data_IF_721715397540
#
_entry.id   IF_721715397540
#
_cell.length_a   1.000
_cell.length_b   1.000
_cell.length_c   1.000
_cell.angle_alpha   90.00
_cell.angle_beta   90.00
_cell.angle_gamma   90.00
#
_symmetry.space_group_name_H-M   'P 1'
#
loop_
_entity.id
_entity.type
_entity.pdbx_description
1 polymer ?
#
# COMPACT_ATOMS: atom_id res chain seq x y z
N UNK A 1 -0.68 -0.64 -11.12
CA UNK A 1 0.57 0.79 -11.14
C UNK A 1 1.31 0.72 -12.04
N UNK A 2 2.23 -0.31 -12.12
CA UNK A 2 3.52 -0.31 -12.83
C UNK A 2 3.15 0.14 -14.65
N UNK A 3 2.10 -0.42 -14.83
CA UNK A 3 1.62 -0.72 -16.82
C UNK A 3 0.71 0.77 -16.53
N UNK A 4 0.63 1.35 -15.63
CA UNK A 4 0.13 2.70 -15.84
C UNK A 4 1.12 3.76 -15.68
N UNK A 5 2.26 3.73 -15.54
CA UNK A 5 3.43 4.71 -15.05
C UNK A 5 4.20 4.46 -16.24
N UNK A 6 4.49 2.36 -16.98
CA UNK A 6 4.92 2.76 -18.51
C UNK A 6 4.07 3.27 -19.54
N UNK A 7 2.70 3.81 -19.65
CA UNK A 7 1.84 3.98 -20.59
C UNK A 7 2.00 4.92 -21.71
N UNK A 8 3.15 6.47 -20.90
CA UNK A 8 3.33 7.08 -21.78
C UNK A 8 4.47 6.56 -22.63
N UNK A 9 5.29 6.07 -22.07
CA UNK A 9 6.72 5.17 -23.17
C UNK A 9 6.02 4.15 -24.31
N UNK A 10 5.72 3.44 -23.80
CA UNK A 10 4.44 2.21 -24.64
C UNK A 10 3.64 3.38 -25.74
N UNK A 11 2.85 4.12 -25.54
CA UNK A 11 2.07 5.25 -26.64
C UNK A 11 3.36 6.07 -27.37
N UNK A 12 4.34 6.16 -26.84
CA UNK A 12 5.41 6.86 -27.80
C UNK A 12 5.89 5.86 -28.65
N UNK A 13 6.32 5.08 -28.09
CA UNK A 13 6.76 4.05 -28.89
C UNK A 13 5.97 3.11 -30.07
N UNK A 14 4.57 3.29 -29.98
CA UNK A 14 3.45 2.42 -30.78
C UNK A 14 3.40 3.84 -31.76
N UNK A 15 3.28 5.36 -31.15
CA UNK A 15 3.18 6.19 -32.28
C UNK A 15 4.37 6.00 -33.06
N UNK A 16 5.77 5.88 -32.64
CA UNK A 16 7.10 6.05 -33.40
C UNK A 16 6.73 4.39 -34.78
N UNK A 17 6.52 3.47 -34.08
CA UNK A 17 6.47 2.21 -35.26
C UNK A 17 5.32 2.69 -36.35
N UNK A 18 4.02 2.95 -35.31
CA UNK A 18 3.07 3.23 -36.57
C UNK A 18 3.56 4.53 -37.85
N UNK A 19 4.39 5.47 -37.17
CA UNK A 19 4.95 6.27 -38.77
C UNK A 19 5.77 5.66 -39.07
N UNK A 20 6.65 4.70 -38.79
CA UNK A 20 7.13 3.83 -39.52
C UNK A 20 7.00 3.10 -40.42
N UNK A 21 5.81 2.09 -40.09
CA UNK A 21 5.11 1.86 -40.83
C UNK A 21 3.89 2.28 -42.17
N UNK A 22 4.05 4.12 -41.71
CA UNK A 22 3.21 4.47 -42.12
C UNK A 22 4.23 5.01 -43.86
N UNK A 23 5.17 5.69 -43.40
CA UNK A 23 6.59 5.85 -44.30
C UNK A 23 7.28 4.16 -45.15
N UNK A 24 7.43 3.71 -44.62
CA UNK A 24 7.38 2.13 -45.36
C UNK A 24 6.16 1.45 -46.31
N UNK A 25 4.95 1.86 -45.88
CA UNK A 25 4.12 1.32 -47.04
C UNK A 25 3.56 2.21 -48.11
N UNK A 26 4.74 3.50 -47.72
CA UNK A 26 4.27 4.70 -48.85
C UNK A 26 2.87 5.49 -48.78
N UNK A 27 2.04 5.05 -47.78
CA UNK A 27 1.00 5.90 -47.06
C UNK A 27 0.70 7.01 -47.39
N UNK A 28 1.69 7.83 -46.91
CA UNK A 28 1.76 9.10 -46.45
C UNK A 28 1.95 9.78 -47.66
N UNK A 29 2.35 9.43 -48.85
CA UNK A 29 2.50 10.30 -49.86
C UNK A 29 0.86 9.97 -51.00
N UNK A 30 -0.01 8.78 -50.50
CA UNK A 30 -1.61 8.98 -50.40
C UNK A 30 -2.11 10.20 -49.90
N UNK A 31 -1.87 9.98 -48.60
CA UNK A 31 -1.93 11.70 -48.10
C UNK A 31 -2.17 12.55 -48.46
N UNK A 32 -0.74 12.84 -48.87
CA UNK A 32 -0.18 14.22 -49.82
C UNK A 32 -0.71 14.68 -51.30
N UNK A 33 -1.20 13.80 -51.39
CA UNK A 33 -2.01 13.37 -53.14
C UNK A 33 -3.82 13.65 -52.69
N UNK A 34 -4.18 13.59 -51.81
CA UNK A 34 -5.28 14.08 -50.97
C UNK A 34 -5.33 15.61 -50.44
N UNK A 35 -4.20 16.17 -50.81
CA UNK A 35 -4.10 17.33 -50.51
C UNK A 35 -3.54 17.66 -48.81
N UNK A 36 -3.45 16.61 -48.07
CA UNK A 36 -3.16 16.77 -46.80
C UNK A 36 -1.55 17.66 -46.30
N UNK A 37 -1.57 18.61 -45.81
CA UNK A 37 -0.05 19.32 -45.52
C UNK A 37 0.58 18.14 -44.35
N UNK A 38 2.18 17.88 -44.46
CA UNK A 38 1.94 17.00 -42.94
C UNK A 38 1.93 18.09 -41.60
N UNK A 39 1.63 19.30 -41.61
CA UNK A 39 1.02 20.02 -40.58
C UNK A 39 -0.45 19.64 -39.94
N UNK A 40 -1.34 19.47 -40.73
CA UNK A 40 -2.98 19.00 -40.11
C UNK A 40 -2.30 17.68 -39.96
N UNK A 41 -1.49 16.80 -40.76
CA UNK A 41 -1.45 15.50 -39.78
C UNK A 41 -1.44 15.37 -38.85
N UNK A 42 -0.16 16.01 -38.20
CA UNK A 42 0.57 15.99 -36.75
C UNK A 42 -0.71 16.80 -36.46
N UNK A 43 -1.21 17.48 -36.73
CA UNK A 43 -2.40 18.40 -36.13
C UNK A 43 -3.48 17.14 -35.30
N UNK A 44 -3.67 16.54 -36.55
CA UNK A 44 -4.65 15.39 -36.18
C UNK A 44 -4.19 14.19 -35.17
N UNK A 45 -3.07 13.71 -35.21
CA UNK A 45 -2.41 13.48 -33.80
C UNK A 45 -2.14 13.79 -32.82
N UNK A 46 -1.55 14.60 -32.62
CA UNK A 46 -1.55 15.35 -31.21
C UNK A 46 -2.94 15.19 -30.72
N UNK A 47 -4.34 15.66 -31.42
CA UNK A 47 -5.43 15.85 -31.03
C UNK A 47 -5.99 14.25 -30.59
N UNK A 48 -6.00 13.18 -31.37
CA UNK A 48 -6.26 12.18 -31.24
C UNK A 48 -4.99 11.61 -29.82
N UNK A 49 -3.86 11.85 -29.49
CA UNK A 49 -3.24 11.27 -28.57
C UNK A 49 -3.57 11.73 -27.56
N UNK A 50 -4.47 13.38 -27.16
CA UNK A 50 -4.78 14.28 -26.11
C UNK A 50 -6.35 13.35 -25.51
N UNK A 51 -6.62 13.16 -26.79
CA UNK A 51 -8.49 12.84 -26.70
C UNK A 51 -7.87 11.22 -26.09
N UNK A 52 -7.03 10.39 -26.68
CA UNK A 52 -6.59 8.88 -25.65
C UNK A 52 -6.39 9.35 -24.35
N UNK A 53 -5.33 10.56 -24.15
CA UNK A 53 -4.56 10.50 -22.74
C UNK A 53 -5.96 10.73 -21.72
N UNK A 54 -7.05 12.00 -22.22
CA UNK A 54 -8.18 11.74 -21.17
C UNK A 54 -9.18 10.72 -21.43
N UNK A 55 -9.19 9.57 -21.98
CA UNK A 55 -10.01 8.58 -21.95
C UNK A 55 -9.29 7.70 -21.11
N UNK A 56 -7.41 7.73 -21.32
CA UNK A 56 -6.91 6.79 -19.90
C UNK A 56 -7.20 7.17 -18.34
N UNK A 57 -7.15 8.46 -18.39
CA UNK A 57 -7.21 8.93 -17.01
C UNK A 57 -8.79 9.17 -16.49
N UNK A 58 -9.64 9.02 -17.20
CA UNK A 58 -11.26 9.05 -16.87
C UNK A 58 -11.46 7.63 -16.75
N UNK A 59 -11.29 6.80 -17.61
CA UNK A 59 -11.90 5.67 -17.48
C UNK A 59 -11.13 4.21 -17.42
N UNK A 60 -9.70 3.94 -17.50
CA UNK A 60 -8.26 3.35 -16.91
C UNK A 60 -8.43 3.76 -15.50
N UNK A 61 -8.03 4.81 -15.19
CA UNK A 61 -7.74 4.76 -13.77
C UNK A 61 -9.04 4.26 -12.80
N UNK A 62 -10.06 4.65 -13.14
CA UNK A 62 -11.36 4.52 -11.95
C UNK A 62 -11.66 2.90 -12.25
N UNK A 63 -11.56 2.36 -13.80
CA UNK A 63 -10.86 0.19 -13.69
C UNK A 63 -10.12 -0.04 -12.97
N UNK A 64 -8.89 0.71 -12.73
CA UNK A 64 -7.78 0.19 -11.87
C UNK A 64 -7.63 0.18 -10.54
N UNK A 65 -8.26 1.22 -10.13
CA UNK A 65 -8.70 1.76 -8.76
C UNK A 65 -10.00 0.48 -8.38
N UNK A 66 -11.45 -0.01 -9.22
CA UNK A 66 -11.99 -0.73 -8.55
C UNK A 66 -11.55 -2.19 -8.72
N UNK A 67 -10.61 -2.72 -9.66
CA UNK A 67 -9.68 -3.86 -9.94
C UNK A 67 -8.58 -4.04 -8.80
N UNK A 68 -8.03 -2.83 -8.12
CA UNK A 68 -7.25 -2.75 -6.77
C UNK A 68 -8.54 -2.93 -5.07
N UNK A 69 -9.63 -2.58 -5.17
CA UNK A 69 -10.26 -2.75 -4.29
C UNK A 69 -10.64 -3.75 -4.20
N UNK A 70 -11.24 -4.54 -5.20
CA UNK A 70 -11.59 -6.05 -5.26
C UNK A 70 -10.93 -7.27 -5.09
N UNK A 71 -9.08 -6.78 -5.77
CA UNK A 71 -8.13 -7.56 -5.25
C UNK A 71 -7.86 -7.72 -3.81
N UNK A 72 -7.79 -6.11 -3.23
CA UNK A 72 -7.63 -6.01 -1.57
C UNK A 72 -8.93 -6.61 -0.94
N UNK A 73 -10.18 -7.11 -1.63
CA UNK A 73 -11.00 -7.86 -0.72
C UNK A 73 -11.35 -9.02 -1.26
N UNK A 74 -10.73 -9.58 -2.07
CA UNK A 74 -10.34 -10.76 -2.03
C UNK A 74 -9.11 -11.64 -1.45
N UNK A 75 -8.29 -10.42 -1.29
CA UNK A 75 -6.99 -10.85 -0.25
C UNK A 75 -7.20 -10.89 0.88
N UNK A 76 -8.30 -9.94 1.31
CA UNK A 76 -8.49 -9.63 2.83
C UNK A 76 -9.75 -11.27 2.98
N UNK A 77 -10.18 -11.61 2.00
CA UNK A 77 -11.18 -12.78 2.51
C UNK A 77 -10.39 -14.38 2.34
N UNK A 78 -9.07 -14.37 1.50
CA UNK A 78 -8.15 -15.27 1.55
C UNK A 78 -7.19 -15.45 2.60
N UNK A 79 -7.01 -13.84 3.00
CA UNK A 79 -6.27 -13.96 4.18
C UNK A 79 -7.14 -14.27 5.76
N UNK A 80 -7.35 -15.46 6.14
CA UNK A 80 -8.28 -15.68 7.39
C UNK A 80 -8.85 -14.51 8.13
N UNK A 81 -8.19 -13.63 7.93
CA UNK A 81 -8.02 -12.94 9.61
C UNK A 81 -8.48 -11.53 8.84
N UNK A 82 -9.47 -10.91 7.99
CA UNK A 82 -10.00 -9.49 7.76
C UNK A 82 -9.56 -8.67 8.82
N UNK A 83 -9.26 -8.75 9.90
CA UNK A 83 -8.79 -8.25 11.18
C UNK A 83 -7.72 -7.62 11.05
N UNK A 84 -6.42 -7.73 10.87
CA UNK A 84 -5.38 -7.50 10.95
C UNK A 84 -5.08 -6.62 9.41
N UNK A 85 -4.11 -5.30 10.44
CA UNK A 85 -3.76 -4.91 9.19
C UNK A 85 -2.29 -4.34 10.15
N UNK A 86 -0.98 -4.52 9.59
CA UNK A 86 0.19 -4.25 9.73
C UNK A 86 0.27 -3.16 8.05
N UNK A 87 1.16 -1.74 8.89
CA UNK A 87 1.43 -1.05 8.16
C UNK A 87 2.71 -0.23 8.49
N UNK A 88 3.93 -0.25 7.36
CA UNK A 88 5.39 0.67 8.31
C UNK A 88 5.16 2.18 7.36
N UNK A 89 5.59 3.18 7.93
CA UNK A 89 5.30 4.31 7.95
C UNK A 89 6.54 5.06 7.82
N UNK A 90 7.34 6.06 7.64
CA UNK A 90 8.50 6.81 8.05
C UNK A 90 8.64 7.14 9.49
N UNK A 91 7.47 6.93 10.19
CA UNK A 91 7.27 6.87 12.10
C UNK A 91 7.16 5.43 12.16
N UNK A 92 7.34 4.73 11.57
CA UNK A 92 7.70 3.50 12.03
C UNK A 92 6.73 2.00 11.75
N UNK A 93 6.68 1.22 12.57
CA UNK A 93 5.14 -0.29 11.93
C UNK A 93 4.37 0.37 13.33
N UNK A 94 2.79 0.01 12.40
CA UNK A 94 1.75 -0.06 12.91
C UNK A 94 1.00 -1.14 12.99
N UNK A 95 0.54 -1.70 13.93
CA UNK A 95 0.06 -3.05 13.53
C UNK A 95 -1.51 -2.80 14.39
N UNK A 96 -2.20 -3.23 13.79
CA UNK A 96 -3.99 -3.34 14.86
C UNK A 96 -4.39 -4.71 14.23
N UNK A 97 -4.91 -4.75 15.66
CA UNK A 97 -4.95 -6.40 16.11
C UNK A 97 -6.76 -6.65 16.17
N UNK A 98 -7.41 -7.36 16.59
CA UNK A 98 -8.68 -7.77 17.08
C UNK A 98 -8.81 -8.72 17.80
N UNK A 99 -8.27 -8.70 19.11
CA UNK A 99 -8.11 -10.10 19.79
C UNK A 99 -9.62 -9.82 21.13
N UNK A 100 -10.52 -11.01 21.05
CA UNK A 100 -11.46 -11.39 22.32
C UNK A 100 -12.20 -10.24 22.09
N UNK A 101 -12.86 -9.28 21.25
CA UNK A 101 -13.67 -7.93 20.84
C UNK A 101 -12.99 -6.65 21.49
N UNK A 102 -11.67 -6.79 22.00
CA UNK A 102 -11.10 -5.57 21.71
C UNK A 102 -9.99 -5.35 20.46
N UNK A 103 -10.17 -3.65 20.57
CA UNK A 103 -8.72 -3.77 19.04
C UNK A 103 -7.88 -3.63 19.79
N UNK A 104 -6.68 -3.42 19.08
CA UNK A 104 -5.19 -3.41 19.88
C UNK A 104 -4.50 -2.94 18.74
N UNK A 105 -3.64 -1.25 18.85
CA UNK A 105 -3.20 -0.78 17.99
C UNK A 105 -2.11 -0.64 18.87
N UNK A 106 -0.57 -1.29 18.26
CA UNK A 106 0.52 -1.02 18.70
C UNK A 106 1.01 -0.41 17.23
N UNK A 107 1.85 0.64 17.85
CA UNK A 107 3.17 1.25 16.97
C UNK A 107 4.30 0.94 17.67
N UNK A 108 5.54 0.61 17.00
CA UNK A 108 6.77 0.43 17.09
C UNK A 108 8.02 1.30 16.44
N UNK A 109 8.91 1.86 16.74
CA UNK A 109 9.89 2.87 15.95
C UNK A 109 10.60 1.69 15.06
N UNK A 110 10.94 0.23 15.32
CA UNK A 110 11.79 -0.64 14.67
C UNK A 110 11.16 -2.28 15.25
N UNK A 111 11.85 -2.76 14.19
CA UNK A 111 11.89 -4.56 14.57
C UNK A 111 13.34 -4.48 14.96
N UNK A 112 13.74 -5.25 15.73
CA UNK A 112 15.23 -5.56 15.92
C UNK A 112 15.65 -7.20 16.84
N UNK A 113 15.76 -8.39 15.24
CA UNK A 113 15.53 -9.47 15.31
C UNK A 113 14.38 -10.24 16.25
N UNK A 114 13.99 -10.56 17.40
CA UNK A 114 12.47 -10.67 18.06
C UNK A 114 11.61 -9.63 18.54
N UNK A 115 12.38 -8.65 18.56
CA UNK A 115 11.98 -7.41 19.37
C UNK A 115 11.41 -6.20 18.66
N UNK A 116 10.29 -5.58 19.39
CA UNK A 116 9.79 -4.43 18.88
C UNK A 116 10.34 -3.34 19.75
N UNK A 117 10.88 -2.55 19.52
CA UNK A 117 11.67 -1.11 20.27
C UNK A 117 10.65 0.04 20.24
N UNK A 118 10.65 0.77 21.35
CA UNK A 118 10.45 2.30 21.60
C UNK A 118 8.57 2.00 21.06
N UNK A 119 8.09 0.87 22.06
CA UNK A 119 6.49 0.42 21.49
C UNK A 119 5.44 1.46 22.07
N UNK A 120 3.94 1.69 21.49
CA UNK A 120 3.61 2.25 22.14
C UNK A 120 2.12 1.77 21.95
N UNK A 121 1.50 0.62 22.62
CA UNK A 121 0.23 0.14 22.32
C UNK A 121 -1.33 0.77 23.21
N UNK A 122 -2.33 0.81 22.27
CA UNK A 122 -3.49 1.43 22.48
C UNK A 122 -4.33 0.27 22.76
N UNK A 123 -5.42 -0.46 23.39
CA UNK A 123 -6.27 -1.07 23.32
C UNK A 123 -7.84 -0.33 23.53
N UNK A 124 -8.44 -0.88 22.61
CA UNK A 124 -9.99 0.21 22.85
C UNK A 124 -10.75 -1.09 22.90
N UNK A 125 -11.92 -0.96 23.27
CA UNK A 125 -13.13 -1.60 22.79
C UNK A 125 -13.87 -1.36 21.95
N UNK A 126 -14.83 -2.30 21.45
CA UNK A 126 -15.54 -2.60 20.25
C UNK A 126 -16.11 -1.04 19.83
N UNK A 127 -16.12 -0.25 20.69
CA UNK A 127 -16.93 1.32 20.70
C UNK A 127 -15.85 2.30 20.41
N UNK A 128 -14.60 1.93 20.17
CA UNK A 128 -13.36 2.85 19.92
C UNK A 128 -13.05 3.58 21.06
N UNK A 129 -13.64 3.31 22.30
CA UNK A 129 -13.27 3.84 23.70
C UNK A 129 -11.80 3.09 24.36
N UNK A 130 -11.02 3.80 24.53
CA UNK A 130 -9.42 3.28 24.90
C UNK A 130 -9.89 2.49 26.16
N UNK A 131 -9.32 1.48 26.20
CA UNK A 131 -9.50 0.79 27.48
C UNK A 131 -8.20 1.18 28.56
N UNK A 132 -6.89 0.98 27.73
CA UNK A 132 -5.70 1.58 28.51
C UNK A 132 -4.39 2.05 27.32
N UNK A 133 -3.69 2.18 27.90
CA UNK A 133 -2.23 2.40 26.37
C UNK A 133 -1.43 1.90 27.89
N UNK A 134 -0.12 1.75 26.82
CA UNK A 134 1.52 1.07 27.33
C UNK A 134 2.01 0.91 26.13
N UNK A 135 3.03 1.68 27.50
CA UNK A 135 4.66 2.06 26.53
C UNK A 135 5.83 1.27 27.32
N UNK A 136 6.35 0.77 25.91
CA UNK A 136 7.44 -0.07 26.58
C UNK A 136 8.68 0.10 25.87
N UNK A 137 10.04 0.15 25.99
CA UNK A 137 11.34 0.29 25.32
C UNK A 137 11.18 -0.96 24.41
N UNK A 138 10.66 -2.11 25.05
CA UNK A 138 11.26 -3.55 24.36
C UNK A 138 10.10 -4.54 24.65
N UNK A 139 9.71 -5.27 23.22
CA UNK A 139 8.49 -6.49 23.24
C UNK A 139 9.22 -7.15 23.20
N UNK A 140 9.30 -8.60 23.21
CA UNK A 140 9.43 -9.95 22.77
C UNK A 140 8.37 -10.41 21.82
N UNK A 141 8.49 -10.32 20.66
CA UNK A 141 7.10 -10.92 19.50
C UNK A 141 7.16 -12.38 19.26
N UNK A 142 8.73 -13.34 19.93
CA UNK A 142 8.70 -14.90 19.13
C UNK A 142 7.43 -15.37 19.09
N UNK A 143 6.96 -15.08 20.08
CA UNK A 143 5.65 -16.09 20.13
C UNK A 143 4.22 -15.14 19.59
N UNK A 144 2.93 -15.41 19.62
CA UNK A 144 2.05 -14.95 20.08
C UNK A 144 0.98 -14.43 21.21
N UNK A 145 2.25 -14.81 22.34
CA UNK A 145 1.51 -13.93 23.00
C UNK A 145 3.21 -13.18 23.74
N UNK A 146 2.75 -11.84 23.23
CA UNK A 146 3.41 -10.96 23.64
C UNK A 146 4.12 -10.86 25.03
N UNK A 147 5.66 -10.41 24.97
CA UNK A 147 6.41 -10.08 26.82
C UNK A 147 6.34 -8.76 26.38
N UNK A 148 5.76 -7.90 26.75
CA UNK A 148 6.03 -6.91 26.77
C UNK A 148 7.06 -5.98 28.43
N UNK A 149 8.53 -6.04 28.34
CA UNK A 149 9.03 -5.56 29.33
C UNK A 149 8.97 -4.01 29.56
N UNK A 150 9.58 -3.59 30.54
CA UNK A 150 8.90 -2.39 31.39
C UNK A 150 8.41 -1.86 31.16
N UNK A 151 6.72 -2.52 31.25
CA UNK A 151 5.90 -2.01 30.98
C UNK A 151 4.97 -0.75 31.99
N UNK A 152 4.66 0.04 30.76
CA UNK A 152 4.16 1.63 31.36
C UNK A 152 2.53 1.78 31.19
N UNK A 153 1.68 1.24 32.12
CA UNK A 153 0.63 0.88 32.06
C UNK A 153 -0.25 2.35 32.46
N UNK A 154 -1.35 2.97 31.10
CA UNK A 154 -1.97 3.87 31.69
C UNK A 154 -3.33 3.61 31.19
N UNK A 155 -3.97 4.11 32.04
CA UNK A 155 -5.46 3.71 32.59
C UNK A 155 -6.51 4.59 33.10
N UNK A 156 -7.14 5.43 32.89
CA UNK A 156 -7.61 6.69 32.89
C UNK A 156 -6.85 8.05 33.29
N UNK A 157 -7.00 8.20 34.48
CA UNK A 157 -6.07 8.75 35.57
C UNK A 157 -4.68 8.45 36.74
N UNK A 158 -4.77 7.15 36.33
CA UNK A 158 -3.56 6.15 36.96
C UNK A 158 -2.40 5.53 36.38
N UNK A 159 -1.32 5.52 36.97
CA UNK A 159 -0.24 5.00 35.89
C UNK A 159 0.60 3.69 36.88
N UNK A 160 0.72 2.32 36.23
CA UNK A 160 1.56 1.68 36.68
C UNK A 160 2.50 0.88 36.17
N UNK A 161 4.01 1.00 37.20
CA UNK A 161 5.02 0.35 36.28
C UNK A 161 5.16 -1.06 36.56
N UNK A 162 5.24 -2.05 35.41
CA UNK A 162 5.09 -3.58 35.82
C UNK A 162 6.62 -4.04 34.97
N UNK A 163 7.08 -4.84 35.77
CA UNK A 163 8.25 -4.99 34.88
C UNK A 163 8.19 -5.78 33.71
N UNK A 164 7.05 -7.06 33.54
CA UNK A 164 6.53 -7.73 32.30
C UNK A 164 5.41 -7.61 32.77
N UNK A 165 4.61 -7.61 31.20
CA UNK A 165 2.95 -7.46 30.53
C UNK A 165 2.59 -8.70 29.71
N UNK A 166 1.90 -9.91 29.70
CA UNK A 166 1.81 -10.33 28.55
C UNK A 166 0.41 -10.26 28.16
N UNK A 167 0.76 -9.96 26.43
CA UNK A 167 -0.04 -9.32 25.78
C UNK A 167 -0.77 -10.59 24.66
N UNK A 168 -1.63 -11.58 24.87
CA UNK A 168 -1.92 -11.81 23.81
C UNK A 168 -2.52 -11.44 22.29
N UNK A 169 -1.91 -12.15 21.11
CA UNK A 169 -1.85 -11.27 19.65
C UNK A 169 -2.22 -12.56 18.67
N UNK A 170 -2.44 -11.83 17.84
CA UNK A 170 -2.51 -12.91 16.63
C UNK A 170 -0.92 -12.73 15.38
N UNK A 171 0.04 -12.15 15.71
CA UNK A 171 1.05 -11.84 15.60
C UNK A 171 2.38 -12.39 16.20
N UNK A 172 2.97 -13.35 14.94
CA UNK A 172 4.06 -13.91 15.81
C UNK A 172 5.61 -12.88 14.70
N UNK A 173 6.96 -13.01 15.31
CA UNK A 173 7.97 -12.58 14.60
C UNK A 173 7.63 -12.86 13.27
N UNK A 174 7.63 -13.94 13.06
CA UNK A 174 7.74 -14.32 11.37
C UNK A 174 6.26 -13.83 10.93
N UNK A 175 5.35 -13.53 10.99
CA UNK A 175 4.49 -12.61 10.54
C UNK A 175 4.65 -11.01 9.99
N UNK A 176 5.11 -10.77 11.50
CA UNK A 176 5.42 -9.15 10.93
C UNK A 176 7.04 -8.79 10.50
N UNK A 177 7.59 -9.79 10.33
CA UNK A 177 8.44 -9.61 9.26
C UNK A 177 8.33 -10.45 7.98
N UNK A 178 7.32 -10.60 7.50
CA UNK A 178 6.76 -10.94 6.36
C UNK A 178 6.26 -9.83 5.71
N UNK A 179 5.27 -9.55 6.47
CA UNK A 179 4.80 -7.71 6.52
C UNK A 179 5.59 -6.55 6.42
N UNK A 180 6.99 -6.58 6.82
CA UNK A 180 7.96 -5.72 6.77
C UNK A 180 8.67 -6.43 5.40
N UNK A 181 9.01 -6.91 5.41
CA UNK A 181 10.17 -7.49 3.90
C UNK A 181 8.77 -7.24 2.72
N UNK A 182 7.70 -7.51 3.07
CA UNK A 182 6.90 -6.71 1.62
C UNK A 182 6.42 -5.67 0.84
N UNK A 183 6.60 -4.52 2.56
CA UNK A 183 6.74 -3.21 2.42
C UNK A 183 7.72 -2.71 2.16
N UNK A 184 9.11 -3.09 2.79
CA UNK A 184 9.99 -2.47 2.21
C UNK A 184 10.31 -2.65 0.69
N UNK A 185 10.29 -3.41 -0.17
CA UNK A 185 10.38 -3.81 -1.11
C UNK A 185 8.98 -3.00 -2.22
N UNK A 186 8.31 -1.86 -1.73
CA UNK A 186 7.54 -1.28 -2.21
C UNK A 186 7.93 0.24 -1.90
N UNK A 187 9.31 0.58 -1.36
CA UNK A 187 9.93 1.97 -1.20
C UNK A 187 10.86 2.14 -2.16
N UNK A 188 10.18 2.52 -3.16
CA UNK A 188 10.96 3.51 -4.67
C UNK A 188 9.95 4.91 -4.41
#
# INVERSE_FOLDING_TARGET
TQIFEMFPFILLITVQLFFIKLFESKEIEIFKYSGLKNSKILTILSFLSIVTGIFIITIFYNFSSNLKNIYLEIKSSYTTDGKYLAVITKNGLWIKDKIDNKIIITNASSIEGNYLTSSFITEFNEDFKVIRNIKSNKIDISKKNWEILDAKVYKENNYEKLPSLNLKTNFDVNRVQTLYSNLSSLSF
#
